data_IF_196634664386
#
_entry.id   IF_196634664386
#
_cell.length_a   1.000
_cell.length_b   1.000
_cell.length_c   1.000
_cell.angle_alpha   90.00
_cell.angle_beta   90.00
_cell.angle_gamma   90.00
#
_symmetry.space_group_name_H-M   'P 1'
#
loop_
_entity.id
_entity.type
_entity.pdbx_description
1 polymer ?
#
# COMPACT_ATOMS: atom_id res chain seq x y z
N UNK A 1 26.84 0.04 16.42
CA UNK A 1 26.39 0.07 14.78
C UNK A 1 25.54 -1.23 15.11
N UNK A 2 24.14 -1.96 14.40
CA UNK A 2 23.46 -3.26 14.46
C UNK A 2 22.50 -3.38 15.69
N UNK A 3 21.40 -2.99 15.23
CA UNK A 3 19.97 -3.25 16.20
C UNK A 3 18.44 -2.60 16.07
N UNK A 4 18.67 -1.48 15.67
CA UNK A 4 17.72 -0.51 15.36
C UNK A 4 17.16 -1.10 14.11
N UNK A 5 17.52 -1.83 13.29
CA UNK A 5 16.43 -2.04 12.03
C UNK A 5 16.09 -3.02 11.78
N UNK A 6 15.13 -3.79 13.07
CA UNK A 6 14.34 -4.52 12.40
C UNK A 6 12.93 -4.59 13.58
N UNK A 7 12.92 -3.27 14.11
CA UNK A 7 11.89 -2.76 15.13
C UNK A 7 10.88 -1.70 14.42
N UNK A 8 11.05 -0.99 12.94
CA UNK A 8 10.03 -0.11 12.48
C UNK A 8 8.95 -1.18 11.68
N UNK A 9 8.30 -2.52 11.75
CA UNK A 9 7.58 -2.99 11.32
C UNK A 9 6.52 -3.00 12.29
N UNK A 10 6.29 -2.58 13.39
CA UNK A 10 5.29 -2.58 14.20
C UNK A 10 4.37 -1.76 14.27
N UNK A 11 3.16 -1.64 13.04
CA UNK A 11 2.19 -1.14 13.46
C UNK A 11 1.37 -1.41 11.93
N UNK A 12 -0.34 -2.06 12.69
CA UNK A 12 -1.42 -2.45 12.23
C UNK A 12 -1.53 -3.61 11.43
N UNK A 13 -2.89 -4.23 11.84
CA UNK A 13 -3.83 -4.26 13.06
C UNK A 13 -4.62 -5.95 12.93
N UNK A 14 -4.48 -7.25 13.45
CA UNK A 14 -5.61 -8.11 13.87
C UNK A 14 -6.54 -8.46 12.83
N UNK A 15 -6.92 -9.80 12.58
CA UNK A 15 -7.78 -10.62 13.08
C UNK A 15 -7.29 -11.86 12.89
N UNK A 16 -8.08 -13.30 13.97
CA UNK A 16 -8.37 -14.52 14.42
C UNK A 16 -7.35 -14.65 15.92
N UNK A 17 -7.36 -13.62 16.68
CA UNK A 17 -6.64 -14.23 18.31
C UNK A 17 -4.95 -14.52 17.65
N UNK A 18 -4.44 -14.48 16.73
CA UNK A 18 -3.30 -14.63 17.08
C UNK A 18 -2.52 -12.87 16.48
N UNK A 19 -1.27 -12.46 16.81
CA UNK A 19 -0.62 -11.80 16.66
C UNK A 19 -0.10 -11.90 15.33
N UNK A 20 0.31 -11.10 14.22
CA UNK A 20 1.31 -11.58 12.97
C UNK A 20 2.60 -11.07 13.39
N UNK A 21 3.22 -10.90 14.77
CA UNK A 21 4.19 -10.94 15.80
C UNK A 21 3.74 -12.09 16.65
N UNK A 22 3.15 -12.99 16.54
CA UNK A 22 2.64 -14.44 16.93
C UNK A 22 2.32 -15.20 15.79
N UNK A 23 3.35 -15.30 15.00
CA UNK A 23 3.66 -16.48 14.31
C UNK A 23 4.77 -16.67 14.90
N UNK A 24 4.63 -17.59 16.10
CA UNK A 24 6.02 -17.86 17.21
C UNK A 24 6.44 -18.76 15.95
N UNK A 25 7.45 -19.23 16.68
CA UNK A 25 8.61 -20.58 15.83
C UNK A 25 7.92 -21.39 15.89
N UNK A 26 6.78 -21.44 17.34
CA UNK A 26 6.03 -23.22 17.16
C UNK A 26 5.11 -22.99 15.96
N UNK A 27 4.23 -21.89 15.79
CA UNK A 27 3.33 -21.97 14.38
C UNK A 27 3.71 -21.56 12.91
N UNK A 28 4.78 -21.43 12.90
CA UNK A 28 5.85 -20.87 11.55
C UNK A 28 5.74 -22.85 10.77
N UNK A 29 6.18 -23.80 11.80
CA UNK A 29 6.10 -24.71 11.24
C UNK A 29 5.10 -25.49 10.50
N UNK A 30 3.52 -25.31 10.91
CA UNK A 30 2.50 -25.45 10.91
C UNK A 30 2.22 -24.86 9.35
N UNK A 31 2.10 -23.57 9.50
CA UNK A 31 1.95 -22.75 8.62
C UNK A 31 2.04 -22.43 7.30
N UNK A 32 4.00 -22.91 7.13
CA UNK A 32 4.63 -23.13 6.17
C UNK A 32 4.61 -23.12 5.12
N UNK A 33 3.92 -24.24 5.28
CA UNK A 33 3.67 -25.64 4.07
C UNK A 33 2.58 -25.03 3.10
N UNK A 34 1.88 -24.47 3.69
CA UNK A 34 -0.15 -23.56 3.09
C UNK A 34 0.61 -22.45 2.74
N UNK A 35 1.57 -22.18 3.22
CA UNK A 35 1.77 -20.37 2.89
C UNK A 35 2.81 -21.28 1.50
N UNK A 36 3.73 -22.12 1.11
CA UNK A 36 4.16 -22.29 0.14
C UNK A 36 3.39 -23.01 -1.10
N UNK A 37 2.46 -23.50 -0.12
CA UNK A 37 1.40 -24.15 -1.36
C UNK A 37 0.76 -22.83 -2.14
N UNK A 38 0.20 -22.13 -1.24
CA UNK A 38 -0.53 -20.98 -1.89
C UNK A 38 0.39 -20.14 -3.12
N UNK A 39 1.27 -19.73 -2.57
CA UNK A 39 2.12 -18.92 -3.13
C UNK A 39 2.38 -19.19 -4.46
N UNK A 40 2.93 -20.86 -4.22
CA UNK A 40 2.76 -21.80 -5.81
C UNK A 40 1.85 -21.76 -6.86
N UNK A 41 0.69 -21.96 -5.83
CA UNK A 41 -0.23 -22.36 -7.03
C UNK A 41 -0.77 -20.51 -7.31
N UNK A 42 -0.61 -19.35 -6.42
CA UNK A 42 -0.99 -18.13 -7.15
C UNK A 42 0.21 -18.08 -8.03
N UNK A 43 1.57 -18.24 -8.06
CA UNK A 43 2.42 -18.00 -9.40
C UNK A 43 2.39 -18.48 -10.34
N UNK A 44 1.38 -19.95 -10.53
CA UNK A 44 1.11 -20.97 -11.68
C UNK A 44 0.21 -20.42 -12.18
N UNK A 45 -1.12 -19.67 -11.24
CA UNK A 45 -2.42 -19.53 -12.00
C UNK A 45 -2.54 -18.14 -12.13
N UNK A 46 -1.92 -17.26 -11.42
CA UNK A 46 -2.54 -16.15 -11.21
C UNK A 46 -3.56 -15.89 -10.61
N UNK A 47 -4.29 -16.73 -9.72
CA UNK A 47 -5.88 -16.88 -8.69
C UNK A 47 -5.10 -16.81 -7.42
N UNK A 48 -6.23 -15.59 -7.22
CA UNK A 48 -6.53 -15.83 -5.08
C UNK A 48 -7.97 -16.88 -5.07
N UNK A 49 -7.43 -17.43 -3.72
CA UNK A 49 -8.50 -18.31 -3.44
C UNK A 49 -9.87 -17.64 -2.82
N UNK A 50 -10.34 -18.08 -3.80
CA UNK A 50 -12.40 -17.40 -3.01
C UNK A 50 -11.83 -16.80 -1.55
N UNK A 51 -12.55 -15.83 -1.18
CA UNK A 51 -12.64 -15.55 0.29
C UNK A 51 -10.97 -14.43 0.37
N UNK A 52 -10.08 -15.11 -0.45
CA UNK A 52 -8.97 -14.23 0.60
C UNK A 52 -8.82 -12.69 0.29
N UNK A 53 -9.75 -12.43 -0.79
CA UNK A 53 -9.89 -11.29 -1.61
C UNK A 53 -10.73 -10.34 -0.72
N UNK A 54 -11.41 -10.84 0.51
CA UNK A 54 -12.78 -10.48 1.09
C UNK A 54 -12.27 -9.65 2.11
N UNK A 55 -12.83 -8.01 2.38
CA UNK A 55 -12.38 -7.53 3.40
C UNK A 55 -14.15 -6.82 3.83
N UNK A 56 -13.93 -7.53 5.26
CA UNK A 56 -14.96 -6.98 6.19
C UNK A 56 -14.41 -5.82 7.01
N UNK A 57 -15.69 -4.87 6.72
CA UNK A 57 -15.07 -3.45 6.86
C UNK A 57 -15.72 -3.38 8.71
N UNK A 58 -15.15 -3.56 9.77
CA UNK A 58 -15.59 -3.32 10.79
C UNK A 58 -15.82 -1.58 11.08
N UNK A 59 -16.52 -0.94 11.66
CA UNK A 59 -17.44 0.01 11.56
C UNK A 59 -16.61 0.31 13.52
N UNK A 60 -15.77 1.32 14.05
CA UNK A 60 -15.56 1.83 14.97
C UNK A 60 -15.93 3.27 15.51
N UNK A 61 -17.08 3.05 16.37
CA UNK A 61 -17.54 4.92 16.75
C UNK A 61 -16.66 5.93 17.38
N UNK A 62 -16.61 7.04 16.33
CA UNK A 62 -15.15 7.91 17.04
C UNK A 62 -16.21 8.97 18.54
N UNK A 63 -17.53 8.97 18.51
CA UNK A 63 -18.36 9.41 19.40
C UNK A 63 -19.64 8.72 19.87
N UNK A 64 -19.53 8.89 21.61
CA UNK A 64 -20.16 8.03 22.66
C UNK A 64 -21.89 7.51 21.44
N UNK A 65 -22.16 8.40 20.99
CA UNK A 65 -23.76 8.09 20.43
C UNK A 65 -23.51 8.53 18.87
N UNK A 66 -22.98 7.68 18.06
CA UNK A 66 -23.11 7.76 16.30
C UNK A 66 -24.22 8.05 15.97
N UNK A 67 -24.41 8.41 15.14
CA UNK A 67 -26.10 8.88 14.45
C UNK A 67 -25.74 9.03 12.72
N UNK A 68 -24.57 8.95 11.77
CA UNK A 68 -23.79 8.95 10.90
C UNK A 68 -23.45 8.64 10.65
N UNK A 69 -22.66 7.83 9.44
CA UNK A 69 -21.42 6.94 8.96
C UNK A 69 -20.34 7.61 9.08
N UNK A 70 -19.87 9.15 8.56
CA UNK A 70 -19.35 9.96 8.83
C UNK A 70 -18.38 9.65 10.55
N UNK A 71 -19.41 9.80 11.65
CA UNK A 71 -19.27 9.36 12.95
C UNK A 71 -18.77 7.74 13.52
N UNK A 72 -18.30 7.16 12.32
CA UNK A 72 -17.50 5.78 12.31
C UNK A 72 -15.86 5.79 11.46
N UNK A 73 -15.33 5.45 12.14
CA UNK A 73 -13.81 5.16 11.86
C UNK A 73 -14.00 3.52 10.98
N UNK A 74 -13.93 3.83 9.79
CA UNK A 74 -14.16 2.15 9.25
C UNK A 74 -12.94 1.41 9.00
N UNK A 75 -12.67 0.20 9.40
CA UNK A 75 -11.27 -0.84 9.33
C UNK A 75 -11.63 -1.72 8.69
N UNK A 76 -10.70 -1.81 7.54
CA UNK A 76 -10.51 -3.08 6.42
C UNK A 76 -9.70 -3.87 6.88
N UNK A 77 -10.76 -5.57 7.36
CA UNK A 77 -10.09 -6.68 8.06
C UNK A 77 -9.94 -7.29 6.69
N UNK A 78 -8.98 -7.47 6.41
CA UNK A 78 -8.17 -7.84 5.30
C UNK A 78 -7.46 -9.87 5.89
N UNK A 79 -7.76 -10.79 5.10
CA UNK A 79 -7.06 -12.00 5.02
C UNK A 79 -5.38 -12.07 5.50
N UNK A 80 -5.06 -12.60 6.71
CA UNK A 80 -3.18 -12.02 6.64
C UNK A 80 -2.69 -13.05 5.54
N UNK A 81 -3.20 -14.02 5.05
CA UNK A 81 -2.36 -14.69 3.72
C UNK A 81 -2.61 -13.40 2.68
N UNK A 82 -3.66 -12.83 2.52
CA UNK A 82 -3.49 -11.79 1.74
C UNK A 82 -2.62 -10.70 1.76
N UNK A 83 -2.15 -9.77 2.93
CA UNK A 83 -1.75 -8.87 3.25
C UNK A 83 -0.09 -9.63 3.21
N UNK A 84 0.77 -10.40 3.71
CA UNK A 84 1.66 -11.27 2.88
C UNK A 84 1.71 -11.17 1.88
N UNK A 85 1.25 -11.32 1.03
CA UNK A 85 0.87 -11.32 -0.69
C UNK A 85 1.37 -10.16 -0.84
N UNK A 86 0.25 -8.64 -0.28
CA UNK A 86 0.67 -7.72 -0.77
C UNK A 86 1.98 -6.92 -0.58
N UNK A 87 2.34 -7.78 0.84
CA UNK A 87 3.70 -7.13 1.28
C UNK A 87 4.56 -7.72 0.29
N UNK A 88 4.87 -8.69 0.07
CA UNK A 88 5.64 -9.46 -1.05
C UNK A 88 5.71 -8.84 -2.49
N UNK A 89 4.45 -8.36 -2.70
CA UNK A 89 4.63 -7.70 -4.22
C UNK A 89 4.99 -5.75 -3.92
N UNK A 90 4.31 -5.76 -2.85
CA UNK A 90 5.29 -3.87 -2.22
C UNK A 90 6.71 -3.83 -2.34
N UNK A 91 7.43 -4.95 -1.51
CA UNK A 91 8.78 -4.95 -1.32
C UNK A 91 9.41 -5.95 -2.60
N UNK A 92 8.98 -6.33 -3.44
CA UNK A 92 9.31 -5.72 -5.18
C UNK A 92 9.09 -5.12 -5.84
N UNK A 93 8.35 -4.48 -5.95
CA UNK A 93 8.01 -3.11 -6.21
C UNK A 93 9.01 -1.84 -6.02
N UNK A 94 9.39 -2.16 -4.65
CA UNK A 94 9.77 -0.66 -3.73
C UNK A 94 11.53 -1.19 -4.80
N UNK A 95 11.55 -2.28 -5.34
CA UNK A 95 13.18 -2.26 -6.03
C UNK A 95 13.14 -1.59 -7.03
N UNK A 96 11.98 -1.50 -7.59
CA UNK A 96 11.94 -1.00 -9.28
C UNK A 96 11.57 0.59 -9.43
N UNK A 97 10.49 0.43 -8.67
CA UNK A 97 9.44 2.04 -8.70
C UNK A 97 10.19 3.34 -8.79
N UNK A 98 11.69 3.80 -8.48
CA UNK A 98 12.38 4.55 -8.36
C UNK A 98 13.25 4.72 -9.92
N UNK A 99 12.83 3.91 -10.67
CA UNK A 99 13.70 3.89 -12.07
C UNK A 99 12.62 4.16 -13.09
N UNK A 100 11.35 4.18 -12.88
CA UNK A 100 10.01 3.91 -13.92
C UNK A 100 9.14 5.89 -12.71
N UNK A 101 9.62 6.42 -12.01
CA UNK A 101 8.80 7.21 -11.47
C UNK A 101 9.78 8.64 -11.81
N UNK A 102 9.16 9.96 -11.89
CA UNK A 102 10.30 10.98 -11.87
C UNK A 102 10.96 11.31 -10.65
N UNK A 103 12.06 11.88 -11.21
CA UNK A 103 12.73 11.87 -9.49
C UNK A 103 12.29 13.25 -8.63
N UNK A 104 11.27 13.78 -9.24
CA UNK A 104 10.58 14.73 -8.85
C UNK A 104 9.86 14.07 -7.60
N UNK A 105 9.56 13.07 -7.73
CA UNK A 105 8.26 11.95 -6.46
C UNK A 105 9.41 11.42 -5.62
N UNK A 106 8.91 12.27 -4.44
CA UNK A 106 9.74 12.31 -2.85
C UNK A 106 9.13 11.47 -2.10
N UNK A 107 7.68 11.24 -1.76
CA UNK A 107 7.22 10.28 -1.55
C UNK A 107 7.13 9.02 -1.49
N UNK A 108 6.85 8.14 -0.79
CA UNK A 108 7.04 6.81 -0.69
C UNK A 108 8.06 5.43 -1.79
N UNK A 109 9.17 6.65 -2.18
CA UNK A 109 10.82 5.90 -2.54
C UNK A 109 11.44 5.70 -2.09
N UNK A 110 12.19 4.36 -1.94
CA UNK A 110 13.08 3.81 -1.17
C UNK A 110 14.56 5.28 -1.13
N UNK A 111 15.02 5.62 -0.07
CA UNK A 111 16.21 6.50 -0.43
C UNK A 111 15.82 8.24 -0.61
N UNK A 112 14.47 8.44 -1.16
CA UNK A 112 14.38 10.05 -1.39
C UNK A 112 13.28 10.17 0.27
N UNK A 113 13.71 11.22 0.79
CA UNK A 113 13.30 12.20 1.45
C UNK A 113 12.19 13.01 1.71
N UNK A 114 10.74 13.31 2.36
CA UNK A 114 9.91 14.57 1.84
C UNK A 114 10.14 15.11 2.04
N UNK A 115 11.41 15.44 3.15
CA UNK A 115 12.09 16.82 3.57
C UNK A 115 12.61 17.92 2.08
N UNK A 116 13.13 16.62 1.42
CA UNK A 116 14.28 16.99 0.39
C UNK A 116 13.06 17.92 -0.61
N UNK A 117 11.84 17.69 -0.64
CA UNK A 117 10.66 18.22 -1.61
C UNK A 117 10.24 19.41 -1.08
N UNK A 118 10.42 19.63 0.43
CA UNK A 118 9.90 20.88 1.30
C UNK A 118 11.16 21.73 1.30
N UNK A 119 12.39 21.06 0.97
CA UNK A 119 13.73 22.21 1.53
C UNK A 119 13.77 22.61 -0.36
N UNK A 120 13.07 21.78 -1.27
CA UNK A 120 13.42 22.16 -2.77
C UNK A 120 12.27 23.94 -2.77
N UNK A 121 11.10 23.49 -2.06
CA UNK A 121 10.29 24.56 -2.30
C UNK A 121 10.19 25.76 -1.75
N UNK A 122 11.18 25.47 -0.37
CA UNK A 122 11.49 26.92 0.20
C UNK A 122 12.54 27.34 -0.08
N UNK A 123 13.20 26.97 -1.34
CA UNK A 123 14.27 27.61 -2.02
C UNK A 123 13.71 28.25 -3.16
N UNK A 124 12.60 27.53 -4.00
CA UNK A 124 12.47 28.36 -4.91
C UNK A 124 11.88 29.99 -4.59
N UNK A 125 10.76 29.61 -2.90
CA UNK A 125 10.31 30.64 -2.66
C UNK A 125 11.06 31.74 -1.99
N UNK A 126 12.30 31.45 -1.72
CA UNK A 126 13.34 32.48 -1.12
C UNK A 126 13.80 33.06 -2.05
N UNK A 127 14.17 32.46 -3.28
CA UNK A 127 15.11 32.68 -4.28
C UNK A 127 14.17 33.84 -4.91
N UNK A 128 12.73 33.82 -5.35
CA UNK A 128 11.74 34.48 -5.94
C UNK A 128 11.86 35.79 -4.74
N UNK A 129 11.37 35.96 -3.29
CA UNK A 129 11.76 37.51 -2.67
C UNK A 129 13.21 37.44 -2.66
N UNK A 130 13.94 36.95 -3.29
CA UNK A 130 15.42 37.70 -3.29
C UNK A 130 15.35 38.46 -4.56
N UNK A 131 15.20 37.86 -5.17
CA UNK A 131 14.74 38.60 -6.81
C UNK A 131 13.75 39.59 -7.21
N UNK A 132 12.59 39.77 -6.63
CA UNK A 132 11.51 40.41 -6.61
C UNK A 132 10.22 39.72 -7.45
N UNK A 133 10.16 38.77 -7.43
CA UNK A 133 9.91 37.88 -8.95
C UNK A 133 8.42 37.75 -7.93
N UNK A 134 7.57 37.91 -8.96
CA UNK A 134 5.87 37.05 -8.53
C UNK A 134 5.99 35.61 -8.55
N UNK A 135 5.48 34.94 -7.72
CA UNK A 135 5.28 33.54 -7.43
C UNK A 135 3.73 33.17 -7.62
N UNK A 136 3.52 32.05 -8.43
CA UNK A 136 2.11 31.31 -8.31
C UNK A 136 2.33 29.82 -7.98
N UNK A 137 2.09 29.52 -6.69
CA UNK A 137 2.21 28.20 -6.02
C UNK A 137 0.87 27.50 -6.59
N UNK A 138 0.64 26.22 -7.28
CA UNK A 138 -0.54 25.15 -7.72
C UNK A 138 -0.25 24.20 -6.40
N UNK A 139 -1.62 24.20 -5.22
CA UNK A 139 -1.85 22.78 -5.11
C UNK A 139 -2.58 21.84 -5.26
N UNK A 140 -2.63 20.82 -5.62
CA UNK A 140 -3.20 19.77 -6.05
C UNK A 140 -4.01 18.37 -4.78
N UNK A 141 -4.62 17.93 -4.43
CA UNK A 141 -5.25 17.25 -3.76
C UNK A 141 -6.32 16.24 -4.33
N UNK A 142 -5.86 14.85 -4.45
CA UNK A 142 -7.01 14.11 -4.88
C UNK A 142 -7.85 13.82 -3.26
N UNK A 143 -9.35 13.93 -3.51
CA UNK A 143 -10.10 13.20 -2.49
C UNK A 143 -10.14 11.86 -2.97
N UNK A 144 -9.90 11.01 -1.72
CA UNK A 144 -9.90 9.22 -1.69
C UNK A 144 -9.08 8.95 -2.69
N UNK A 145 -8.11 9.36 -2.80
CA UNK A 145 -7.22 8.73 -3.73
C UNK A 145 -7.39 7.71 -4.08
N UNK A 146 -7.26 6.76 -3.10
CA UNK A 146 -7.09 5.08 -3.31
C UNK A 146 -8.81 4.75 -4.21
N UNK A 147 -9.32 5.20 -3.28
CA UNK A 147 -11.04 4.86 -3.69
C UNK A 147 -11.39 5.02 -5.00
N UNK A 148 -11.13 6.28 -5.64
CA UNK A 148 -10.96 7.04 -7.22
C UNK A 148 -10.07 6.00 -7.94
N UNK A 149 -9.44 5.23 -8.00
CA UNK A 149 -8.82 5.03 -8.95
C UNK A 149 -8.71 4.02 -10.33
N UNK A 150 -9.19 4.69 -11.31
CA UNK A 150 -9.81 3.19 -12.15
C UNK A 150 -8.89 2.18 -12.48
N UNK A 151 -9.50 0.80 -12.10
CA UNK A 151 -8.46 -0.50 -12.74
C UNK A 151 -8.05 -0.68 -14.03
N UNK A 152 -8.58 -0.16 -15.04
CA UNK A 152 -8.07 0.23 -16.49
C UNK A 152 -7.16 0.93 -16.82
N UNK A 153 -7.10 1.87 -16.37
CA UNK A 153 -6.11 3.35 -16.56
C UNK A 153 -4.77 2.66 -15.29
N UNK A 154 -4.92 2.06 -14.63
CA UNK A 154 -4.08 1.33 -13.74
C UNK A 154 -2.94 0.42 -14.65
N UNK A 155 -3.56 -0.61 -15.07
CA UNK A 155 -3.64 -1.16 -15.92
C UNK A 155 -2.85 -1.31 -17.11
N UNK A 156 -3.40 0.64 -17.80
CA UNK A 156 -2.63 0.69 -19.10
C UNK A 156 -1.14 1.71 -18.04
N UNK A 157 -1.35 2.29 -17.28
CA UNK A 157 -0.03 2.95 -16.67
C UNK A 157 1.31 1.78 -17.03
N UNK A 158 0.75 1.02 -16.30
CA UNK A 158 1.75 -0.46 -16.04
C UNK A 158 2.16 -0.68 -17.05
N UNK A 159 1.15 -0.72 -18.28
CA UNK A 159 1.38 -1.07 -19.33
C UNK A 159 2.72 0.12 -20.13
N UNK A 160 2.25 1.39 -20.18
CA UNK A 160 3.43 2.08 -20.53
C UNK A 160 4.66 2.22 -19.64
N UNK A 161 4.23 2.00 -18.45
CA UNK A 161 5.47 1.53 -17.67
C UNK A 161 6.44 0.21 -18.06
N UNK A 162 6.08 -0.72 -18.95
CA UNK A 162 6.91 -1.90 -19.18
C UNK A 162 6.75 -3.02 -17.98
N UNK A 163 5.99 -2.45 -17.27
CA UNK A 163 5.34 -3.73 -16.17
C UNK A 163 5.17 -5.28 -17.20
N UNK A 164 5.92 -6.32 -16.75
CA UNK A 164 5.54 -7.76 -17.63
C UNK A 164 4.17 -8.17 -17.38
N UNK A 165 3.45 -8.42 -18.29
CA UNK A 165 2.23 -9.13 -18.67
C UNK A 165 1.83 -9.83 -17.30
N UNK A 166 2.74 -10.59 -16.87
CA UNK A 166 1.86 -11.59 -15.31
C UNK A 166 2.32 -11.11 -14.56
N UNK A 167 3.02 -9.77 -14.22
CA UNK A 167 3.26 -8.55 -12.99
C UNK A 167 1.37 -8.36 -13.23
N UNK A 168 1.34 -7.60 -14.22
CA UNK A 168 -0.06 -7.23 -14.16
C UNK A 168 -1.27 -7.72 -14.09
N UNK A 169 -1.08 -8.97 -14.76
CA UNK A 169 -2.25 -9.92 -14.43
C UNK A 169 -2.13 -10.31 -13.01
N UNK A 170 -0.99 -10.44 -11.94
CA UNK A 170 -1.14 -10.78 -10.66
C UNK A 170 -1.84 -9.37 -9.62
N UNK A 171 -1.37 -7.85 -10.19
CA UNK A 171 -2.01 -6.86 -9.44
C UNK A 171 -3.00 -6.80 -9.88
N UNK A 172 -3.68 -7.10 -11.53
CA UNK A 172 -5.26 -6.83 -11.44
C UNK A 172 -5.93 -7.92 -10.80
N UNK A 173 -5.90 -9.06 -10.31
CA UNK A 173 -6.68 -10.20 -10.03
C UNK A 173 -6.77 -9.33 -8.30
N UNK A 174 -5.80 -8.94 -7.53
CA UNK A 174 -5.68 -8.62 -6.45
C UNK A 174 -6.55 -7.27 -6.23
N UNK A 175 -6.99 -6.21 -7.41
CA UNK A 175 -7.52 -5.11 -7.48
C UNK A 175 -8.92 -5.16 -8.26
N UNK A 176 -9.45 -6.13 -8.85
CA UNK A 176 -10.55 -6.41 -9.99
C UNK A 176 -11.41 -7.44 -8.90
N UNK A 177 -10.71 -8.06 -8.05
CA UNK A 177 -11.69 -9.25 -7.18
C UNK A 177 -11.71 -8.87 -6.03
N UNK A 178 -11.24 -8.40 -5.31
CA UNK A 178 -11.23 -7.45 -4.13
C UNK A 178 -13.44 -7.31 -3.85
N UNK A 179 -13.68 -7.75 -2.65
CA UNK A 179 -15.00 -8.00 -2.35
C UNK A 179 -15.28 -7.39 -0.48
N UNK A 180 -15.92 -6.42 -0.51
CA UNK A 180 -16.26 -6.08 0.62
C UNK A 180 -17.96 -6.06 1.06
N UNK A 181 -17.57 -6.75 2.70
CA UNK A 181 -18.50 -6.40 3.62
C UNK A 181 -18.53 -5.83 4.66
N UNK A 182 -19.90 -5.49 5.15
CA UNK A 182 -19.61 -4.15 5.98
C UNK A 182 -20.88 -5.31 7.34
#
# INVERSE_FOLDING_TARGET
MSSRKRFNLVVSLIVDGVPVEGVSEDFWDVLKIDLLNFFAEFHRNGKLTKGLNSTFIALIPKVESPQRVADFHPIALVSSVYKILSKVFANRLRNVVGNVVSTSQYAFIKGRQILDDILIANEIVDDAKKEKKDLLLFKVEFEKAYDSVDWDYLEEVMTKMNFPIVWRAWIMECVKTATASV
#
